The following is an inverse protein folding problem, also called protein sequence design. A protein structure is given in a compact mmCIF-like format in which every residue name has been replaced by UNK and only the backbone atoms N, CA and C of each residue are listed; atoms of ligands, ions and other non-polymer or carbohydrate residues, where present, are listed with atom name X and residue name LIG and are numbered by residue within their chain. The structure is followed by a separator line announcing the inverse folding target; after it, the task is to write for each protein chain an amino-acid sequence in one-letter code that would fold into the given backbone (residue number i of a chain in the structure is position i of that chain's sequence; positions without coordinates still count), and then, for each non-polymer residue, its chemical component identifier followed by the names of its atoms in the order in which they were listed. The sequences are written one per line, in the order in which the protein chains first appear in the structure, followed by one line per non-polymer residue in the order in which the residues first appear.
data_IF_162427027290
#
_entry.id   IF_162427027290
#
_cell.length_a   1.000
_cell.length_b   1.000
_cell.length_c   1.000
_cell.angle_alpha   90.00
_cell.angle_beta   90.00
_cell.angle_gamma   90.00
#
_symmetry.space_group_name_H-M   'P 1'
#
loop_
_entity.id
_entity.type
_entity.pdbx_description
1 polymer ?
#
# COMPACT_ATOMS: atom_id res chain seq x y z
N UNK A 1 -9.49 14.07 14.14
CA UNK A 1 -9.47 13.08 13.24
C UNK A 1 -8.72 11.99 13.09
N UNK A 2 -8.82 10.76 12.98
CA UNK A 2 -8.20 9.58 12.88
C UNK A 2 -7.57 9.53 11.91
N UNK A 3 -6.29 10.17 11.49
CA UNK A 3 -5.28 9.65 10.49
C UNK A 3 -4.88 8.33 10.39
N UNK A 4 -5.47 7.44 9.14
CA UNK A 4 -5.01 5.75 9.53
C UNK A 4 -3.75 5.92 8.67
N UNK A 5 -3.66 7.06 7.63
CA UNK A 5 -2.03 7.02 6.97
C UNK A 5 -1.02 7.28 7.74
N UNK A 6 0.12 6.64 7.88
CA UNK A 6 0.98 7.23 8.89
C UNK A 6 2.19 8.61 8.21
N UNK A 7 1.71 8.81 7.11
CA UNK A 7 2.64 9.59 6.46
C UNK A 7 2.96 11.02 7.21
N UNK A 8 1.36 11.76 7.86
CA UNK A 8 1.63 13.10 8.31
C UNK A 8 1.91 12.80 9.59
N UNK A 9 1.78 12.15 10.50
CA UNK A 9 2.88 11.85 11.99
C UNK A 9 4.48 12.18 11.27
N UNK A 10 4.99 11.25 10.61
CA UNK A 10 6.68 11.06 10.26
C UNK A 10 6.79 12.51 9.83
N UNK A 11 6.27 13.09 8.82
CA UNK A 11 6.38 14.16 8.44
C UNK A 11 6.57 15.50 9.52
N UNK A 12 5.48 15.49 10.92
CA UNK A 12 5.22 16.19 11.64
C UNK A 12 6.56 15.99 12.56
N UNK A 13 6.89 14.71 12.81
CA UNK A 13 8.07 14.54 13.36
C UNK A 13 9.48 14.99 12.94
N UNK A 14 9.46 15.40 11.31
CA UNK A 14 10.80 15.84 10.62
C UNK A 14 11.21 14.83 9.72
N UNK A 15 10.41 13.99 9.44
CA UNK A 15 10.90 13.42 8.46
C UNK A 15 11.57 13.71 7.11
N UNK A 16 12.82 13.75 6.30
CA UNK A 16 13.27 14.19 5.35
C UNK A 16 12.78 13.44 3.71
N UNK A 17 12.99 11.97 4.28
CA UNK A 17 12.57 11.04 3.37
C UNK A 17 11.31 10.16 4.25
N UNK A 18 10.65 9.11 2.91
CA UNK A 18 9.36 8.67 3.51
C UNK A 18 9.61 7.62 2.34
N UNK A 19 9.85 5.67 2.83
CA UNK A 19 9.72 4.48 2.37
C UNK A 19 8.52 4.23 2.77
N UNK A 20 7.70 4.02 2.00
CA UNK A 20 6.47 3.15 2.16
C UNK A 20 6.37 2.47 1.18
N UNK A 21 5.94 1.52 2.11
CA UNK A 21 5.66 -0.35 2.12
C UNK A 21 4.13 0.04 1.71
N UNK A 22 3.45 -0.26 0.32
CA UNK A 22 1.85 -0.62 -0.13
C UNK A 22 1.17 -1.98 0.32
N UNK A 23 0.47 -1.89 0.56
CA UNK A 23 -0.07 -3.80 0.35
C UNK A 23 -1.38 -3.41 -1.26
N UNK A 24 -1.32 -2.42 -1.36
CA UNK A 24 -2.95 -1.83 -2.44
C UNK A 24 -1.80 -2.34 -4.01
N UNK A 25 -1.67 -2.75 -4.94
CA UNK A 25 -1.42 -2.32 -6.44
C UNK A 25 -1.45 -1.27 -6.43
N UNK A 26 -0.69 -0.80 -7.45
CA UNK A 26 -0.59 0.39 -8.24
C UNK A 26 -1.71 0.72 -8.89
N UNK A 27 -1.91 1.75 -8.54
CA UNK A 27 -3.34 2.66 -9.82
C UNK A 27 -3.32 2.66 -10.91
N UNK A 28 -2.18 2.35 -11.59
CA UNK A 28 -1.63 2.69 -12.52
C UNK A 28 -2.28 1.60 -14.17
N UNK A 29 -2.99 0.50 -13.68
CA UNK A 29 -4.01 -0.25 -14.46
C UNK A 29 -5.29 0.62 -14.53
N UNK A 30 -5.77 0.53 -15.36
CA UNK A 30 -6.93 1.00 -15.79
C UNK A 30 -8.37 -0.12 -14.67
N UNK A 31 -9.02 0.11 -14.53
CA UNK A 31 -9.85 -1.00 -13.94
C UNK A 31 -10.41 -1.95 -15.18
N UNK A 32 -9.78 -2.82 -14.98
CA UNK A 32 -10.37 -4.24 -16.44
C UNK A 32 -12.29 -3.76 -16.07
N UNK A 33 -12.75 -3.60 -16.69
CA UNK A 33 -14.47 -3.68 -16.43
C UNK A 33 -14.55 -5.07 -16.70
N UNK A 34 -14.74 -5.76 -15.59
CA UNK A 34 -14.89 -7.10 -15.28
C UNK A 34 -16.03 -7.01 -15.18
N UNK A 35 -17.12 -7.93 -16.40
CA UNK A 35 -18.73 -8.19 -16.51
C UNK A 35 -18.95 -8.76 -15.13
N UNK A 36 -19.39 -8.12 -14.30
CA UNK A 36 -20.04 -9.11 -13.10
C UNK A 36 -21.46 -9.16 -12.98
N UNK A 37 -21.65 -10.84 -13.51
CA UNK A 37 -23.07 -11.24 -14.02
C UNK A 37 -23.88 -11.33 -12.67
N UNK A 38 -23.32 -11.29 -11.20
CA UNK A 38 -23.72 -11.64 -9.90
C UNK A 38 -23.43 -10.42 -9.35
N UNK A 39 -24.29 -10.44 -8.08
CA UNK A 39 -24.17 -9.56 -6.86
C UNK A 39 -23.39 -9.77 -6.29
N UNK A 40 -22.67 -8.83 -5.46
CA UNK A 40 -21.42 -9.18 -4.83
C UNK A 40 -21.48 -9.82 -3.50
N UNK A 41 -20.78 -10.68 -2.92
CA UNK A 41 -20.91 -11.55 -1.84
C UNK A 41 -20.75 -10.10 -0.54
N UNK A 42 -21.23 -10.47 0.53
CA UNK A 42 -20.39 -9.95 1.76
C UNK A 42 -19.01 -10.03 1.61
N UNK A 43 -18.34 -10.94 1.41
CA UNK A 43 -16.68 -10.76 1.87
C UNK A 43 -16.36 -9.96 0.68
N UNK A 44 -16.86 -9.76 -0.49
CA UNK A 44 -16.18 -8.65 -0.98
C UNK A 44 -16.37 -7.38 -0.94
N UNK A 45 -17.46 -7.30 -0.25
CA UNK A 45 -17.79 -5.71 0.15
C UNK A 45 -17.04 -5.46 1.48
N UNK A 46 -16.86 -6.47 2.31
CA UNK A 46 -16.38 -5.77 3.21
C UNK A 46 -14.84 -5.96 3.13
N UNK A 47 -13.96 -6.79 1.73
CA UNK A 47 -12.59 -6.51 1.54
C UNK A 47 -12.78 -5.55 0.88
N UNK A 48 -13.39 -4.67 -0.06
CA UNK A 48 -13.65 -3.70 -0.77
C UNK A 48 -13.49 -2.56 0.35
N UNK A 49 -14.43 -2.69 1.30
CA UNK A 49 -14.51 -1.60 2.80
C UNK A 49 -13.18 -2.01 3.20
N UNK A 50 -12.37 -2.66 3.87
CA UNK A 50 -11.35 -2.49 4.13
C UNK A 50 -10.40 -1.91 3.19
N UNK A 51 -10.00 -2.19 2.23
CA UNK A 51 -9.17 -1.43 1.16
C UNK A 51 -9.12 0.05 1.12
N UNK A 52 -10.52 0.66 0.96
CA UNK A 52 -10.84 2.14 0.89
C UNK A 52 -10.60 2.78 2.75
N UNK A 53 -10.99 1.97 3.28
CA UNK A 53 -10.66 2.23 4.44
C UNK A 53 -8.53 2.53 4.40
N UNK A 54 -8.27 1.42 3.93
CA UNK A 54 -6.76 1.66 4.77
C UNK A 54 -5.57 2.18 3.40
N UNK A 55 -6.00 1.81 2.02
CA UNK A 55 -5.37 2.28 0.97
C UNK A 55 -5.26 3.70 0.47
N UNK A 56 -6.89 3.97 0.36
CA UNK A 56 -7.03 5.47 -0.69
C UNK A 56 -6.47 6.40 0.31
N UNK A 57 -6.72 6.95 1.61
CA UNK A 57 -6.28 7.42 3.17
C UNK A 57 -4.42 7.76 2.66
N UNK A 58 -3.36 6.41 2.65
CA UNK A 58 -2.41 7.04 2.21
C UNK A 58 -2.09 6.85 0.37
N UNK A 59 -2.95 6.79 -0.34
CA UNK A 59 -2.36 7.03 -1.65
C UNK A 59 -2.88 8.73 -1.65
N UNK A 60 -4.21 9.21 -1.40
CA UNK A 60 -4.07 10.18 -1.37
C UNK A 60 -2.88 11.04 -0.75
N UNK A 61 -2.64 11.10 0.67
CA UNK A 61 -1.61 11.37 1.25
C UNK A 61 -0.06 11.89 0.26
N UNK A 62 0.51 10.28 -0.33
CA UNK A 62 1.14 10.33 -1.41
C UNK A 62 1.04 11.27 -2.47
N UNK A 63 -0.40 11.05 -2.94
CA UNK A 63 -0.35 12.51 -4.24
C UNK A 63 -0.14 14.04 -3.54
N UNK A 64 -0.93 14.22 -3.08
CA UNK A 64 -0.77 15.38 -1.82
C UNK A 64 0.34 15.63 -1.31
N UNK A 65 1.56 14.85 -1.54
CA UNK A 65 3.22 15.13 -0.91
C UNK A 65 3.90 15.74 -1.89
N UNK A 66 3.33 14.65 -3.17
CA UNK A 66 4.26 15.09 -4.59
C UNK A 66 3.59 16.23 -4.87
N UNK A 67 2.30 16.38 -4.77
CA UNK A 67 1.86 17.94 -5.51
C UNK A 67 2.64 18.99 -5.09
N UNK A 68 2.74 18.86 -3.22
CA UNK A 68 3.45 19.60 -2.83
C UNK A 68 5.43 20.05 -3.00
N UNK A 69 5.62 19.16 -3.38
CA UNK A 69 7.09 18.90 -3.66
C UNK A 69 7.46 19.39 -5.29
N UNK A 70 6.13 19.33 -5.89
CA UNK A 70 6.47 19.63 -7.61
C UNK A 70 5.87 21.07 -7.41
N UNK A 71 5.21 21.62 -6.63
CA UNK A 71 5.12 22.97 -6.90
C UNK A 71 6.24 23.57 -5.66
N UNK A 72 6.76 22.74 -4.39
CA UNK A 72 7.94 23.56 -4.24
C UNK A 72 9.05 23.67 -5.01
N UNK A 73 9.56 22.55 -6.36
CA UNK A 73 10.19 22.78 -7.48
C UNK A 73 9.84 24.16 -8.38
N UNK A 74 8.95 24.55 -8.32
CA UNK A 74 8.49 25.76 -9.01
C UNK A 74 9.00 27.26 -8.66
N UNK A 75 8.84 26.76 -7.10
CA UNK A 75 9.50 28.67 -7.00
C UNK A 75 11.02 28.14 -6.81
N UNK A 76 12.38 29.34 -7.27
CA UNK A 76 13.04 29.52 -6.77
C UNK A 76 13.74 29.48 -5.85
N UNK A 77 15.05 29.04 -5.69
CA UNK A 77 15.55 28.68 -4.34
C UNK A 77 16.00 30.62 -3.35
N UNK A 78 16.12 31.02 -4.09
CA UNK A 78 16.49 32.49 -3.60
C UNK A 78 14.88 33.31 -2.86
N UNK A 79 13.64 32.11 -3.40
CA UNK A 79 12.34 32.87 -3.03
C UNK A 79 12.04 31.94 -2.19
N UNK A 80 12.65 30.34 -1.83
CA UNK A 80 12.15 30.39 -0.44
C UNK A 80 12.63 30.09 1.02
N UNK A 81 12.21 31.48 1.47
CA UNK A 81 12.41 31.71 2.78
C UNK A 81 11.94 30.67 3.80
N UNK A 82 12.46 30.28 4.45
CA UNK A 82 12.23 29.09 5.03
C UNK A 82 11.33 29.31 6.43
N UNK A 83 11.32 30.41 6.77
CA UNK A 83 10.46 31.67 7.87
C UNK A 83 8.83 31.44 7.19
N UNK A 84 9.16 31.47 5.69
CA UNK A 84 7.70 31.89 5.05
C UNK A 84 6.88 30.75 5.11
N UNK A 85 7.76 29.78 4.24
CA UNK A 85 7.58 28.16 4.11
C UNK A 85 7.40 27.46 4.95
N UNK A 86 6.78 26.85 5.87
CA UNK A 86 6.70 25.71 6.69
C UNK A 86 7.40 24.51 6.06
N UNK A 87 6.93 24.55 4.41
CA UNK A 87 6.74 23.40 3.67
C UNK A 87 8.50 22.88 2.92
N UNK A 88 8.65 21.50 3.53
CA UNK A 88 9.83 21.64 2.53
C UNK A 88 9.69 20.18 2.01
N UNK A 89 10.90 20.09 0.79
CA UNK A 89 10.79 18.91 -0.16
C UNK A 89 11.10 17.55 0.77
N UNK A 90 10.17 16.40 0.72
CA UNK A 90 10.55 15.06 0.99
C UNK A 90 10.27 14.13 -0.15
N UNK A 91 11.59 13.21 0.27
CA UNK A 91 11.72 12.48 -0.97
C UNK A 91 11.24 11.25 -0.27
N UNK A 92 10.16 10.71 -1.41
CA UNK A 92 9.92 9.89 -1.15
C UNK A 92 9.09 8.26 -2.10
N UNK A 93 9.76 7.03 -1.42
CA UNK A 93 9.55 6.00 -2.74
C UNK A 93 8.70 5.22 -2.12
N UNK A 94 7.92 4.35 -2.79
CA UNK A 94 6.84 3.85 -2.79
C UNK A 94 7.06 2.40 -3.08
N UNK A 95 6.64 1.38 -2.66
CA UNK A 95 6.62 0.01 -3.45
C UNK A 95 5.71 -0.59 -2.86
N UNK A 96 5.45 -0.91 -3.96
CA UNK A 96 3.71 -1.84 -4.05
C UNK A 96 4.33 -3.10 -4.43
N UNK A 97 3.23 -4.27 -4.38
CA UNK A 97 3.39 -5.61 -4.33
C UNK A 97 3.26 -5.87 -5.74
N UNK A 98 4.07 -6.91 -6.20
CA UNK A 98 3.99 -7.49 -7.82
C UNK A 98 2.89 -8.35 -8.37
N UNK A 99 2.17 -8.60 -7.12
CA UNK A 99 1.04 -9.48 -7.28
C UNK A 99 -0.18 -9.29 -6.12
N UNK A 100 -1.44 -9.25 -6.43
CA UNK A 100 -2.46 -9.01 -6.05
C UNK A 100 -2.60 -9.95 -4.66
N UNK A 101 -2.25 -9.81 -3.18
CA UNK A 101 -1.95 -10.01 -2.39
C UNK A 101 -3.67 -10.98 -1.86
N UNK A 102 -4.85 -10.75 -2.34
CA UNK A 102 -6.38 -10.82 -2.32
C UNK A 102 -5.86 -12.26 -3.30
N UNK A 103 -5.52 -12.17 -4.74
CA UNK A 103 -5.57 -13.64 -4.90
C UNK A 103 -4.58 -14.64 -4.50
N UNK A 104 -3.52 -13.90 -4.36
CA UNK A 104 -2.36 -15.19 -3.54
C UNK A 104 -3.10 -15.56 -2.23
N UNK A 105 -3.72 -14.76 -1.35
CA UNK A 105 -4.49 -15.11 -0.28
C UNK A 105 -5.71 -16.25 -0.38
N UNK A 106 -6.16 -16.08 -1.82
CA UNK A 106 -7.30 -17.12 -1.97
C UNK A 106 -6.70 -18.41 -2.60
N UNK A 107 -4.95 -18.48 -2.71
CA UNK A 107 -4.66 -19.88 -3.03
C UNK A 107 -4.37 -20.67 -1.54
N UNK A 108 -4.14 -19.96 -0.83
CA UNK A 108 -3.67 -20.35 0.82
C UNK A 108 -5.30 -20.71 1.58
N UNK A 109 -6.80 -20.10 1.15
CA UNK A 109 -7.35 -20.01 2.18
C UNK A 109 -8.04 -21.33 2.93
N UNK A 110 -7.26 -22.51 1.93
CA UNK A 110 -7.56 -23.59 2.09
C UNK A 110 -6.96 -24.19 3.72
N UNK A 111 -5.84 -23.31 4.37
CA UNK A 111 -4.78 -23.45 5.06
C UNK A 111 -5.54 -23.21 6.57
N UNK A 112 -6.77 -22.29 6.54
CA UNK A 112 -7.45 -21.79 7.27
C UNK A 112 -7.90 -22.86 8.61
N UNK A 113 -8.00 -22.86 9.22
CA UNK A 113 -8.97 -23.74 10.54
C UNK A 113 -10.64 -24.12 9.97
N UNK A 114 -10.59 -25.35 10.22
CA UNK A 114 -12.39 -25.55 9.63
C UNK A 114 -13.48 -24.41 9.88
N UNK A 115 -13.41 -24.15 11.15
CA UNK A 115 -14.45 -22.80 11.74
C UNK A 115 -14.28 -21.93 10.90
N UNK A 116 -13.21 -21.48 10.90
CA UNK A 116 -13.26 -20.37 9.72
C UNK A 116 -13.03 -20.46 8.62
N UNK A 117 -13.25 -21.42 7.71
CA UNK A 117 -13.14 -21.66 6.58
C UNK A 117 -14.70 -21.71 6.23
N UNK A 118 -15.54 -22.61 7.06
CA UNK A 118 -17.10 -22.48 7.08
C UNK A 118 -17.62 -21.54 7.55
N UNK A 119 -17.17 -20.57 8.15
CA UNK A 119 -18.07 -19.02 8.76
C UNK A 119 -17.36 -18.14 7.21
N UNK A 120 -16.09 -17.92 6.80
CA UNK A 120 -15.68 -17.43 5.33
C UNK A 120 -16.69 -18.15 4.01
N UNK A 121 -17.12 -19.33 4.13
CA UNK A 121 -17.47 -20.12 3.21
C UNK A 121 -19.12 -19.47 3.15
N UNK A 122 -20.04 -19.23 4.50
CA UNK A 122 -20.78 -18.65 4.51
C UNK A 122 -21.36 -17.05 3.70
N UNK A 123 -20.37 -16.22 3.99
CA UNK A 123 -20.48 -15.30 3.78
C UNK A 123 -19.54 -14.68 1.87
N UNK A 124 -19.38 -15.86 1.29
CA UNK A 124 -18.65 -15.68 0.06
C UNK A 124 -17.06 -15.34 0.29
N UNK A 125 -16.40 -15.73 1.21
CA UNK A 125 -15.07 -15.38 0.99
C UNK A 125 -14.42 -16.57 1.08
N UNK A 126 -14.46 -17.84 0.77
CA UNK A 126 -14.12 -18.65 -0.53
C UNK A 126 -14.34 -18.83 -1.19
N UNK A 127 -14.70 -18.11 -2.02
CA UNK A 127 -14.80 -18.16 -3.80
C UNK A 127 -13.47 -16.94 -4.41
N UNK A 128 -13.37 -16.66 -5.37
CA UNK A 128 -12.39 -15.87 -6.23
C UNK A 128 -12.02 -14.71 -5.66
N UNK A 129 -13.38 -13.90 -5.39
CA UNK A 129 -13.76 -13.03 -5.45
C UNK A 129 -13.87 -12.51 -3.98
N UNK A 130 -13.21 -13.22 -2.77
CA UNK A 130 -13.73 -13.30 -1.77
C UNK A 130 -12.19 -13.05 -1.19
N UNK A 131 -10.68 -13.21 -1.83
CA UNK A 131 -9.88 -13.52 -1.10
C UNK A 131 -9.04 -11.76 -0.64
N UNK A 132 -9.81 -10.74 -0.79
CA UNK A 132 -9.18 -9.46 -0.31
C UNK A 132 -9.48 -9.67 1.13
N UNK A 133 -10.47 -10.16 1.30
CA UNK A 133 -11.27 -9.92 3.07
C UNK A 133 -10.49 -11.45 3.57
N UNK A 134 -10.15 -12.13 3.02
CA UNK A 134 -8.93 -13.33 3.34
C UNK A 134 -7.74 -13.18 3.77
N UNK A 135 -6.98 -12.09 2.54
CA UNK A 135 -5.85 -11.90 2.92
C UNK A 135 -5.57 -10.87 4.42
N UNK A 136 -6.47 -10.17 4.91
CA UNK A 136 -6.94 -9.91 5.99
C UNK A 136 -6.68 -10.61 7.27
N UNK A 137 -7.24 -11.55 7.14
CA UNK A 137 -7.22 -12.76 8.36
C UNK A 137 -6.63 -14.19 8.07
N UNK A 138 -5.76 -14.20 7.42
CA UNK A 138 -5.15 -15.21 6.76
C UNK A 138 -3.45 -15.14 7.40
N UNK A 139 -3.19 -15.48 8.44
CA UNK A 139 -1.89 -15.52 9.43
C UNK A 139 -1.05 -16.80 9.30
N UNK A 140 -1.75 -17.84 8.72
CA UNK A 140 -1.04 -18.96 7.86
C UNK A 140 0.57 -18.69 7.91
N UNK A 141 1.57 -19.97 7.96
CA UNK A 141 2.81 -20.00 8.06
C UNK A 141 3.43 -20.05 6.21
N UNK A 142 2.70 -21.11 5.44
CA UNK A 142 2.35 -20.65 4.42
C UNK A 142 2.59 -19.38 3.67
N UNK A 143 1.03 -18.80 3.41
CA UNK A 143 0.60 -17.46 3.03
C UNK A 143 2.12 -16.16 3.81
N UNK A 144 2.33 -16.33 4.94
CA UNK A 144 3.67 -15.15 5.56
C UNK A 144 4.57 -15.71 4.73
N UNK A 145 5.24 -16.52 4.52
CA UNK A 145 6.39 -17.22 3.34
C UNK A 145 6.36 -17.02 2.33
N UNK A 146 5.17 -16.67 1.56
CA UNK A 146 5.05 -16.21 0.51
C UNK A 146 4.91 -14.75 0.50
N UNK A 147 4.19 -13.99 1.02
CA UNK A 147 4.19 -12.53 1.51
C UNK A 147 5.72 -12.02 1.58
N UNK A 148 6.77 -12.51 2.50
CA UNK A 148 7.79 -12.55 2.23
C UNK A 148 8.99 -12.99 1.30
N UNK A 149 8.86 -14.07 0.62
CA UNK A 149 9.25 -14.52 -0.59
C UNK A 149 8.67 -13.20 -1.93
N UNK A 150 7.72 -12.78 -2.05
CA UNK A 150 7.27 -11.69 -2.90
C UNK A 150 7.74 -10.65 -2.62
N UNK A 151 7.73 -10.05 -1.06
CA UNK A 151 8.18 -8.68 -1.42
C UNK A 151 9.66 -8.88 -1.20
N UNK A 152 10.73 -9.83 -0.83
CA UNK A 152 11.61 -10.26 -1.40
C UNK A 152 12.50 -9.36 -3.11
N UNK A 153 11.79 -10.18 -3.95
CA UNK A 153 11.24 -10.82 -5.01
C UNK A 153 11.65 -9.30 -5.36
N UNK A 154 9.91 -8.59 -5.08
CA UNK A 154 9.92 -6.98 -5.39
C UNK A 154 11.55 -6.14 -5.05
N UNK A 155 11.17 -6.29 -4.12
CA UNK A 155 12.54 -5.43 -3.35
C UNK A 155 13.96 -5.60 -4.43
N UNK A 156 14.20 -6.24 -4.80
CA UNK A 156 15.32 -7.11 -5.56
C UNK A 156 15.30 -6.71 -6.90
N UNK A 157 14.08 -6.85 -7.78
CA UNK A 157 13.77 -6.45 -8.64
C UNK A 157 13.98 -4.83 -8.62
N UNK A 158 13.78 -4.07 -8.01
CA UNK A 158 14.39 -2.35 -7.86
C UNK A 158 15.12 -2.13 -7.06
N UNK A 159 16.30 -3.52 -6.82
CA UNK A 159 17.41 -3.31 -5.95
C UNK A 159 18.11 -1.60 -5.97
N UNK A 160 18.42 -1.01 -7.72
CA UNK A 160 19.07 0.02 -7.87
C UNK A 160 18.37 1.02 -7.45
N UNK A 161 17.24 1.54 -7.53
CA UNK A 161 16.59 2.63 -6.81
C UNK A 161 16.07 2.85 -5.70
N UNK A 162 16.29 1.42 -4.36
CA UNK A 162 16.22 0.99 -3.21
C UNK A 162 17.62 1.80 -2.70
N UNK A 163 18.65 1.40 -3.37
CA UNK A 163 19.82 1.48 -2.90
C UNK A 163 20.55 3.18 -2.98
N UNK A 164 19.96 3.36 -4.18
CA UNK A 164 19.94 5.20 -4.67
C UNK A 164 19.05 5.65 -3.10
N UNK A 165 18.18 5.41 -3.05
CA UNK A 165 17.22 5.21 -2.29
C UNK A 165 18.00 6.02 -0.30
N UNK A 166 18.37 4.76 0.00
CA UNK A 166 19.19 5.01 1.04
C UNK A 166 20.27 5.17 0.77
N UNK A 167 20.99 5.33 -0.13
CA UNK A 167 22.70 6.00 -0.01
C UNK A 167 22.59 6.94 -0.47
N UNK A 168 21.41 8.04 -0.91
CA UNK A 168 21.48 9.58 -0.59
C UNK A 168 21.72 9.81 0.64
N UNK A 169 21.23 8.97 1.28
CA UNK A 169 21.49 9.79 3.18
C UNK A 169 23.07 9.24 3.58
N UNK A 170 23.46 9.16 3.04
CA UNK A 170 25.21 8.87 3.79
C UNK A 170 25.78 9.85 3.01
N UNK A 171 25.76 10.95 2.39
CA UNK A 171 26.43 12.09 1.93
C UNK A 171 26.06 13.20 2.65
N UNK A 172 24.84 13.34 3.68
CA UNK A 172 24.55 14.65 3.78
C UNK A 172 24.44 14.44 5.49
N UNK A 173 25.34 13.49 5.96
CA UNK A 173 25.99 13.39 7.61
C UNK A 173 27.44 13.70 8.07
#
# INVERSE_FOLDING_TARGET
MRQMAPVSPALHLGARSLFVISVGRELSEEPERVKVDTYPSLAQIAGHALNSIFLDGLEADIERLERINRTLRLIPPDKRDPDVFQLREVDVMVMHPSQDLGALAAQHARTLPLSVRILLGAIGGMRRDGGTLVSYLLFEQDYCRALIDLGYKDTMARREEVERFFGARHKET
#
